data_IF_984639864458
#
_entry.id   IF_984639864458
#
_cell.length_a   1.000
_cell.length_b   1.000
_cell.length_c   1.000
_cell.angle_alpha   90.00
_cell.angle_beta   90.00
_cell.angle_gamma   90.00
#
_symmetry.space_group_name_H-M   'P 1'
#
loop_
_entity.id
_entity.type
_entity.pdbx_description
1 polymer ?
#
# COMPACT_ATOMS: atom_id res chain seq x y z
N UNK A 1 -28.02 9.82 2.74
CA UNK A 1 -27.42 9.33 3.80
C UNK A 1 -27.06 7.85 3.64
N UNK A 2 -28.28 7.12 3.96
CA UNK A 2 -27.90 5.50 3.39
C UNK A 2 -27.27 5.18 2.52
N UNK A 3 -27.52 5.81 1.41
CA UNK A 3 -26.42 5.67 0.01
C UNK A 3 -25.27 5.98 0.37
N UNK A 4 -25.04 7.13 1.05
CA UNK A 4 -23.59 7.48 1.08
C UNK A 4 -22.55 6.23 2.24
N UNK A 5 -23.33 6.27 2.94
CA UNK A 5 -23.27 5.48 4.04
C UNK A 5 -22.52 3.78 3.10
N UNK A 6 -23.58 3.26 2.25
CA UNK A 6 -23.63 2.13 1.16
C UNK A 6 -22.08 2.26 -0.12
N UNK A 7 -22.02 3.31 0.05
CA UNK A 7 -20.64 3.34 -1.14
C UNK A 7 -19.37 3.52 -0.59
N UNK A 8 -19.86 4.46 1.14
CA UNK A 8 -18.67 3.87 1.37
C UNK A 8 -17.78 2.70 2.08
N UNK A 9 -18.62 1.95 2.54
CA UNK A 9 -18.62 0.47 2.60
C UNK A 9 -18.32 0.05 1.33
N UNK A 10 -18.82 0.32 0.17
CA UNK A 10 -18.24 -0.61 -0.86
C UNK A 10 -16.92 -0.14 -1.45
N UNK A 11 -16.67 1.04 -0.93
CA UNK A 11 -15.13 1.98 -1.35
C UNK A 11 -13.80 0.89 -0.06
N UNK A 12 -14.55 1.01 0.98
CA UNK A 12 -13.89 0.34 2.37
C UNK A 12 -13.30 -0.98 1.03
N UNK A 13 -14.12 -1.28 1.19
CA UNK A 13 -14.22 -3.31 0.53
C UNK A 13 -13.11 -3.25 -0.84
N UNK A 14 -13.57 -2.31 -1.84
CA UNK A 14 -12.56 -1.62 -2.78
C UNK A 14 -11.20 -2.02 -2.29
N UNK A 15 -10.37 -1.14 -1.19
CA UNK A 15 -9.91 -0.35 -0.97
C UNK A 15 -8.92 -2.02 -0.15
N UNK A 16 -9.56 -3.04 0.70
CA UNK A 16 -9.45 -4.10 0.74
C UNK A 16 -8.84 -4.91 -0.02
N UNK A 17 -9.24 -5.18 -0.91
CA UNK A 17 -9.34 -5.78 -2.15
C UNK A 17 -7.90 -5.44 -2.52
N UNK A 18 -7.74 -3.95 -3.13
CA UNK A 18 -6.60 -3.36 -3.72
C UNK A 18 -5.55 -3.47 -2.79
N UNK A 19 -5.02 -3.38 -1.64
CA UNK A 19 -4.28 -3.61 -0.31
C UNK A 19 -3.83 -5.08 -0.40
N UNK A 20 -4.93 -5.83 -0.40
CA UNK A 20 -4.72 -7.29 -0.57
C UNK A 20 -3.86 -7.85 -1.67
N UNK A 21 -4.00 -7.41 -2.79
CA UNK A 21 -3.10 -7.42 -4.26
C UNK A 21 -2.02 -6.62 -4.23
N UNK A 22 -1.63 -5.57 -3.57
CA UNK A 22 -0.36 -4.84 -3.26
C UNK A 22 0.26 -6.12 -2.55
N UNK A 23 -0.40 -6.45 -1.23
CA UNK A 23 0.51 -7.10 -0.52
C UNK A 23 0.93 -8.27 -0.90
N UNK A 24 0.24 -9.12 -2.11
CA UNK A 24 0.56 -10.39 -2.83
C UNK A 24 1.47 -9.88 -4.18
N UNK A 25 1.68 -8.66 -4.28
CA UNK A 25 2.50 -8.47 -5.33
C UNK A 25 3.58 -8.14 -4.34
N UNK A 26 3.63 -7.59 -3.56
CA UNK A 26 5.15 -7.20 -3.16
C UNK A 26 5.79 -8.48 -2.55
N UNK A 27 5.05 -9.34 -1.88
CA UNK A 27 5.77 -10.92 -1.59
C UNK A 27 6.49 -11.93 -2.82
N UNK A 28 5.54 -11.68 -4.41
CA UNK A 28 6.08 -11.96 -5.38
C UNK A 28 7.54 -10.93 -5.76
N UNK A 29 7.12 -10.26 -5.96
CA UNK A 29 8.58 -9.12 -5.72
C UNK A 29 9.53 -9.29 -4.58
N UNK A 30 9.30 -10.01 -3.61
CA UNK A 30 10.55 -10.34 -2.37
C UNK A 30 10.87 -11.59 -2.90
N UNK A 31 9.91 -12.62 -3.63
CA UNK A 31 10.77 -13.56 -4.19
C UNK A 31 11.72 -13.63 -5.16
N UNK A 32 11.09 -13.18 -5.79
CA UNK A 32 12.10 -12.69 -7.06
C UNK A 32 13.16 -11.87 -6.87
N UNK A 33 13.50 -10.95 -6.36
CA UNK A 33 14.15 -10.21 -5.61
C UNK A 33 15.21 -11.53 -5.08
N UNK A 34 14.64 -12.51 -4.21
CA UNK A 34 15.42 -13.57 -3.73
C UNK A 34 16.30 -14.37 -4.36
N UNK A 35 15.39 -14.90 -5.72
CA UNK A 35 16.11 -15.15 -7.02
C UNK A 35 16.84 -14.68 -8.01
N UNK A 36 16.88 -13.65 -7.68
CA UNK A 36 17.40 -13.01 -9.09
C UNK A 36 16.79 -13.18 -9.91
N UNK A 37 15.30 -12.97 -9.84
CA UNK A 37 15.01 -13.36 -11.19
C UNK A 37 14.53 -11.83 -11.66
N UNK A 38 14.97 -10.95 -12.45
CA UNK A 38 14.99 -9.89 -13.49
C UNK A 38 13.57 -9.60 -14.18
N UNK A 39 13.28 -10.77 -14.60
CA UNK A 39 11.85 -10.91 -15.23
C UNK A 39 10.55 -10.64 -14.08
N UNK A 40 10.71 -11.21 -13.11
CA UNK A 40 10.11 -11.49 -12.22
C UNK A 40 9.64 -10.05 -11.42
N UNK A 41 10.71 -9.67 -11.43
CA UNK A 41 11.30 -8.10 -10.72
C UNK A 41 10.75 -7.14 -11.91
N UNK A 42 10.61 -7.11 -12.78
CA UNK A 42 10.02 -5.76 -13.97
C UNK A 42 8.69 -6.43 -14.19
N UNK A 43 8.44 -7.19 -14.16
CA UNK A 43 6.59 -7.68 -14.32
C UNK A 43 6.09 -7.21 -12.91
N UNK A 44 6.34 -7.14 -11.78
CA UNK A 44 5.71 -6.95 -10.76
C UNK A 44 5.86 -5.43 -10.39
N UNK A 45 7.13 -4.78 -10.99
CA UNK A 45 7.30 -3.15 -10.56
C UNK A 45 6.15 -2.57 -11.85
N UNK A 46 6.35 -3.25 -13.01
CA UNK A 46 4.89 -2.50 -13.78
C UNK A 46 3.77 -3.07 -13.42
N UNK A 47 3.20 -3.93 -12.75
CA UNK A 47 2.27 -4.33 -12.11
C UNK A 47 1.49 -3.09 -10.96
N UNK A 48 2.69 -2.41 -10.08
CA UNK A 48 2.61 -1.83 -9.10
C UNK A 48 2.01 -0.24 -9.38
N UNK A 49 2.38 0.66 -10.30
CA UNK A 49 1.66 1.54 -10.60
C UNK A 49 0.38 1.71 -11.00
N UNK A 50 -0.22 -0.06 -11.59
CA UNK A 50 -1.75 0.26 -11.67
C UNK A 50 -2.19 -0.34 -10.55
N UNK A 51 -1.50 -1.13 -9.60
CA UNK A 51 -2.57 -0.92 -7.68
C UNK A 51 -2.52 0.21 -7.47
N UNK A 52 -1.23 1.22 -7.25
CA UNK A 52 -0.81 2.59 -6.85
C UNK A 52 -2.46 3.46 -7.10
N UNK A 53 -2.20 3.40 -8.46
CA UNK A 53 -3.02 4.23 -9.24
C UNK A 53 -4.93 4.02 -8.74
N UNK A 54 -4.83 2.97 -8.55
CA UNK A 54 -6.23 2.08 -8.27
C UNK A 54 -6.43 2.58 -6.69
N UNK A 55 -5.64 2.61 -5.64
CA UNK A 55 -5.34 2.81 -4.23
C UNK A 55 -5.77 4.26 -4.48
N UNK A 56 -5.05 5.15 -5.12
CA UNK A 56 -5.37 6.99 -5.07
C UNK A 56 -6.68 7.17 -5.61
N UNK A 57 -7.04 6.53 -6.33
CA UNK A 57 -8.48 6.63 -7.01
C UNK A 57 -9.69 6.62 -6.04
N UNK A 58 -9.59 5.32 -5.36
CA UNK A 58 -10.62 4.91 -4.14
C UNK A 58 -10.43 6.15 -2.71
N UNK A 59 -9.13 6.17 -2.33
CA UNK A 59 -8.78 6.84 -1.73
C UNK A 59 -9.29 8.23 -1.72
N UNK A 60 -9.55 9.07 -2.75
CA UNK A 60 -10.20 10.55 -3.26
C UNK A 60 -11.63 10.52 -3.56
N UNK A 61 -12.53 9.16 -3.90
CA UNK A 61 -13.44 9.10 -4.31
C UNK A 61 -14.31 8.61 -2.38
N UNK A 62 -13.22 8.55 -1.78
CA UNK A 62 -14.10 8.11 -0.21
C UNK A 62 -13.67 9.56 0.47
N UNK A 63 -12.26 9.91 0.09
CA UNK A 63 -12.22 11.32 0.80
C UNK A 63 -12.95 12.33 0.69
N UNK A 64 -13.78 12.25 -0.69
CA UNK A 64 -14.80 13.37 -1.15
C UNK A 64 -16.04 13.03 -0.62
N UNK A 65 -16.55 11.89 -0.42
CA UNK A 65 -17.40 11.51 0.41
C UNK A 65 -18.07 11.51 1.84
N UNK A 66 -16.73 11.08 2.61
CA UNK A 66 -16.58 11.65 3.72
C UNK A 66 -16.81 13.10 4.35
N UNK A 67 -16.17 13.97 3.17
CA UNK A 67 -16.30 15.52 3.74
C UNK A 67 -17.74 16.26 2.63
N UNK A 68 -18.27 15.53 1.64
CA UNK A 68 -20.14 15.37 2.03
C UNK A 68 -20.88 15.29 2.80
N UNK A 69 -20.46 13.79 3.66
CA UNK A 69 -21.10 13.46 4.81
C UNK A 69 -21.04 14.36 5.98
N UNK A 70 -19.96 14.55 6.57
CA UNK A 70 -19.50 15.68 7.02
C UNK A 70 -20.52 16.99 7.09
N UNK A 71 -20.54 17.56 5.61
CA UNK A 71 -21.02 19.15 5.61
C UNK A 71 -22.31 18.73 5.51
N UNK A 72 -23.45 17.61 5.05
CA UNK A 72 -24.28 17.68 5.42
C UNK A 72 -25.26 17.02 7.03
N UNK A 73 -24.35 16.54 7.48
CA UNK A 73 -24.36 16.62 8.94
C UNK A 73 -23.79 18.03 9.87
N UNK A 74 -23.70 19.03 9.17
CA UNK A 74 -23.16 20.07 9.92
C UNK A 74 -21.82 19.99 10.78
N UNK A 75 -21.06 19.05 10.57
CA UNK A 75 -19.51 18.53 11.29
C UNK A 75 -18.41 19.36 10.50
N UNK A 76 -17.76 20.11 11.59
CA UNK A 76 -16.87 21.23 11.12
C UNK A 76 -15.52 19.81 10.16
N UNK A 77 -15.48 19.82 9.13
CA UNK A 77 -14.14 19.65 8.07
C UNK A 77 -13.01 18.73 8.58
N UNK A 78 -12.60 19.55 9.65
CA UNK A 78 -11.42 18.98 10.87
C UNK A 78 -11.29 17.80 11.59
N UNK A 79 -13.06 17.77 11.35
CA UNK A 79 -13.60 16.84 12.81
C UNK A 79 -13.16 14.91 12.08
N UNK A 80 -12.44 14.17 13.19
CA UNK A 80 -12.00 12.84 13.04
C UNK A 80 -13.04 12.25 12.39
N UNK A 81 -12.80 10.84 11.69
CA UNK A 81 -13.40 9.82 11.13
C UNK A 81 -14.37 9.23 12.18
N UNK A 82 -13.73 9.15 13.58
CA UNK A 82 -14.19 8.69 15.07
C UNK A 82 -15.35 9.42 15.52
N UNK A 83 -15.18 11.23 15.46
CA UNK A 83 -16.30 11.50 15.61
C UNK A 83 -17.39 11.63 14.91
N UNK A 84 -17.64 11.67 13.24
CA UNK A 84 -18.39 10.93 12.72
C UNK A 84 -19.06 9.71 12.91
N UNK A 85 -17.99 8.90 12.84
CA UNK A 85 -18.84 7.51 12.97
C UNK A 85 -19.78 7.71 14.59
N UNK A 86 -19.40 8.20 15.48
CA UNK A 86 -19.89 8.18 16.44
C UNK A 86 -21.32 9.16 16.24
N UNK A 87 -21.61 10.20 15.13
CA UNK A 87 -22.90 10.80 14.81
C UNK A 87 -23.73 9.72 14.08
N UNK A 88 -22.97 8.61 13.35
CA UNK A 88 -24.35 7.81 12.86
C UNK A 88 -25.05 6.47 13.91
N UNK A 89 -25.83 6.27 13.20
CA UNK A 89 -26.26 4.90 13.80
C UNK A 89 -25.38 4.00 14.07
N UNK A 90 -25.60 3.04 15.42
CA UNK A 90 -24.50 2.50 16.08
C UNK A 90 -24.52 1.09 15.33
N UNK A 91 -25.28 0.74 14.50
CA UNK A 91 -24.88 -0.34 13.83
C UNK A 91 -23.81 -0.19 12.33
N UNK A 92 -24.14 0.88 12.37
CA UNK A 92 -23.38 1.26 10.47
C UNK A 92 -22.37 2.04 11.17
N UNK A 93 -22.08 2.92 12.02
CA UNK A 93 -21.02 3.50 12.78
C UNK A 93 -19.83 2.25 13.10
N UNK A 94 -20.61 1.70 14.03
CA UNK A 94 -19.75 -0.12 14.16
C UNK A 94 -18.92 -0.82 12.83
N UNK A 95 -20.10 -0.98 11.66
CA UNK A 95 -19.50 -1.51 10.54
C UNK A 95 -18.27 -1.09 9.96
N UNK A 96 -18.63 0.29 9.62
CA UNK A 96 -17.47 1.17 9.26
C UNK A 96 -16.26 1.15 9.48
N UNK A 97 -16.37 1.22 10.89
CA UNK A 97 -15.29 1.34 12.03
C UNK A 97 -14.27 0.28 11.94
N UNK A 98 -15.53 -1.29 12.17
CA UNK A 98 -14.24 -2.56 11.48
C UNK A 98 -13.50 -3.00 10.03
N UNK A 99 -13.89 -1.96 8.99
CA UNK A 99 -13.95 -2.17 8.13
C UNK A 99 -12.39 -1.21 8.27
N UNK A 100 -12.42 -0.10 8.50
CA UNK A 100 -11.47 0.62 8.61
C UNK A 100 -10.15 0.38 9.69
N UNK A 101 -10.96 -0.12 10.58
CA UNK A 101 -9.45 -0.89 11.60
C UNK A 101 -9.00 -1.92 10.66
N UNK A 102 -9.51 -3.12 9.75
CA UNK A 102 -8.80 -3.92 9.01
C UNK A 102 -7.95 -3.48 7.96
N UNK A 103 -7.97 -2.56 7.39
CA UNK A 103 -7.68 -1.85 6.69
C UNK A 103 -5.97 -0.98 6.69
N UNK A 104 -6.19 -0.68 8.15
CA UNK A 104 -5.47 0.02 9.11
C UNK A 104 -4.42 -0.99 9.28
N UNK A 105 -4.65 -2.36 9.60
CA UNK A 105 -3.88 -3.60 10.37
C UNK A 105 -3.22 -4.18 8.71
N UNK A 106 -4.01 -4.60 7.19
CA UNK A 106 -3.14 -4.43 6.51
C UNK A 106 -2.21 -3.12 5.75
N UNK A 107 -2.73 -2.28 5.86
CA UNK A 107 -1.35 -1.51 5.86
C UNK A 107 -0.01 -0.95 6.53
N UNK A 108 -0.22 -1.86 7.65
CA UNK A 108 0.86 -2.01 8.85
C UNK A 108 1.36 -3.29 8.43
N UNK A 109 0.72 -4.23 7.60
CA UNK A 109 1.27 -5.39 6.97
C UNK A 109 2.40 -5.01 5.88
N UNK A 110 1.43 -4.27 5.62
CA UNK A 110 2.28 -3.93 3.85
C UNK A 110 3.67 -2.90 4.27
N UNK A 111 3.59 -1.88 5.32
CA UNK A 111 4.75 -1.62 5.63
C UNK A 111 5.67 -2.46 6.11
N UNK A 112 5.42 -3.49 6.84
CA UNK A 112 6.58 -4.15 7.60
C UNK A 112 6.98 -4.57 6.04
N UNK A 113 6.16 -5.07 5.07
CA UNK A 113 6.50 -5.92 3.80
C UNK A 113 8.11 -5.08 3.12
N UNK A 114 7.45 -4.00 2.95
CA UNK A 114 8.23 -2.40 2.56
C UNK A 114 9.84 -2.41 2.75
N UNK A 115 9.52 -2.34 4.16
CA UNK A 115 10.87 -2.47 4.87
C UNK A 115 11.47 -3.46 4.78
N UNK A 116 11.20 -4.65 5.13
CA UNK A 116 11.70 -6.14 4.77
C UNK A 116 12.53 -5.83 3.19
N UNK A 117 11.79 -5.56 2.33
CA UNK A 117 11.90 -5.68 1.14
C UNK A 117 13.06 -3.96 0.59
N UNK A 118 13.00 -3.23 1.23
CA UNK A 118 14.10 -2.29 1.33
C UNK A 118 15.82 -2.93 1.76
N UNK A 119 15.55 -3.59 2.79
CA UNK A 119 16.74 -3.91 3.36
C UNK A 119 17.62 -4.81 2.61
N UNK A 120 16.34 -5.84 1.94
CA UNK A 120 16.68 -7.22 1.02
C UNK A 120 17.58 -6.48 -0.50
N UNK A 121 16.83 -4.79 -0.82
CA UNK A 121 17.83 -4.54 -2.34
C UNK A 121 18.93 -3.79 -1.51
N UNK A 122 18.39 -3.84 -0.07
CA UNK A 122 19.89 -2.82 0.39
C UNK A 122 21.28 -3.55 0.12
N UNK A 123 20.97 -4.67 0.15
CA UNK A 123 22.34 -6.01 0.58
C UNK A 123 22.35 -6.14 -0.83
N UNK A 124 21.61 -6.22 -2.13
CA UNK A 124 22.15 -6.60 -3.19
C UNK A 124 22.66 -5.73 -3.68
N UNK A 125 22.39 -4.16 -3.08
CA UNK A 125 23.04 -3.17 -4.17
C UNK A 125 24.60 -2.76 -3.50
N UNK A 126 25.10 -3.43 -1.97
CA UNK A 126 26.10 -3.31 -1.30
C UNK A 126 26.75 -4.71 -1.84
N UNK A 127 26.15 -5.77 -1.98
CA UNK A 127 27.27 -7.19 -2.55
C UNK A 127 27.36 -6.82 -3.69
N UNK A 128 26.75 -6.00 -4.86
CA UNK A 128 27.07 -6.05 -6.47
C UNK A 128 28.41 -4.09 -6.50
N UNK A 129 28.33 -3.48 -5.47
CA UNK A 129 29.39 -2.81 -5.53
C UNK A 129 30.43 -3.23 -4.60
N UNK A 130 30.37 -4.27 -4.19
CA UNK A 130 31.88 -5.81 -3.65
C UNK A 130 32.28 -5.92 -4.65
N UNK A 131 31.41 -6.84 -5.13
CA UNK A 131 32.14 -7.64 -6.66
C UNK A 131 32.69 -6.99 -7.50
N UNK A 132 31.84 -5.43 -8.17
CA UNK A 132 32.53 -4.50 -9.03
C UNK A 132 33.98 -4.15 -7.88
N UNK A 133 34.25 -3.60 -7.10
CA UNK A 133 35.35 -2.87 -6.84
C UNK A 133 36.09 -4.65 -6.88
N UNK A 134 35.85 -5.42 -6.58
CA UNK A 134 37.16 -7.18 -6.80
C UNK A 134 37.60 -6.63 -8.32
N UNK A 135 35.93 -7.09 -9.35
CA UNK A 135 36.58 -6.70 -10.48
C UNK A 135 37.70 -5.80 -11.32
N UNK A 136 37.76 -4.80 -10.06
CA UNK A 136 38.13 -3.52 -10.94
C UNK A 136 39.77 -3.96 -10.39
N UNK A 137 39.96 -4.27 -9.07
CA UNK A 137 40.74 -4.46 -8.73
C UNK A 137 42.07 -5.51 -9.18
N UNK A 138 41.34 -6.47 -9.29
CA UNK A 138 41.91 -7.60 -10.16
C UNK A 138 42.14 -7.51 -11.55
N UNK A 139 40.97 -6.66 -12.30
CA UNK A 139 41.06 -6.46 -14.01
C UNK A 139 42.27 -5.47 -13.99
N UNK A 140 42.95 -5.08 -13.21
CA UNK A 140 44.25 -3.53 -13.35
C UNK A 140 44.97 -4.64 -13.09
N UNK A 141 45.00 -5.61 -12.75
CA UNK A 141 46.89 -6.75 -12.57
C UNK A 141 46.94 -7.46 -13.98
N UNK A 142 46.28 -6.87 -14.91
CA UNK A 142 46.09 -8.07 -15.86
C UNK A 142 46.91 -7.07 -17.13
N UNK A 143 48.37 -6.69 -16.91
CA UNK A 143 49.52 -6.56 -18.21
C UNK A 143 50.47 -7.51 -18.06
N UNK A 144 50.58 -8.23 -18.39
CA UNK A 144 51.95 -9.43 -18.43
C UNK A 144 51.84 -10.03 -20.03
#
# INVERSE_FOLDING_TARGET
MNDDLKRIQELLDKEEVALSRLSDLLECYSDALTKKDTTGINQTVSTLEGILTRIENIEEERNLLLSNLKSRLGMDQDSSIYALLNSLPEEQGSEILQKVTRLLEKLHGISLQLDHLQQVTGFHLHYIDFLAKLAFEHGSSGTY
#
